data_IF_616153378737
#
_entry.id   IF_616153378737
#
_cell.length_a   1.000
_cell.length_b   1.000
_cell.length_c   1.000
_cell.angle_alpha   90.00
_cell.angle_beta   90.00
_cell.angle_gamma   90.00
#
_symmetry.space_group_name_H-M   'P 1'
#
loop_
_entity.id
_entity.type
_entity.pdbx_description
1 polymer ?
#
# COMPACT_ATOMS: atom_id res chain seq x y z
N UNK A 1 -25.79 5.63 14.60
CA UNK A 1 -25.86 6.86 13.47
C UNK A 1 -24.61 7.03 13.01
N UNK A 2 -23.38 7.72 14.43
CA UNK A 2 -22.16 8.34 14.38
C UNK A 2 -21.17 7.00 13.53
N UNK A 3 -21.37 5.63 13.83
CA UNK A 3 -20.27 4.73 13.60
C UNK A 3 -20.33 4.47 11.79
N UNK A 4 -22.28 5.09 11.79
CA UNK A 4 -22.26 4.07 10.26
C UNK A 4 -22.34 4.77 9.12
N UNK A 5 -21.85 6.66 9.56
CA UNK A 5 -21.28 7.57 9.08
C UNK A 5 -20.22 7.31 8.74
N UNK A 6 -19.23 6.84 9.51
CA UNK A 6 -17.77 6.80 9.10
C UNK A 6 -17.17 5.34 8.74
N UNK A 7 -18.28 4.47 9.02
CA UNK A 7 -18.02 3.07 7.94
C UNK A 7 -18.36 3.71 6.39
N UNK A 8 -19.43 4.61 6.05
CA UNK A 8 -19.34 4.75 4.81
C UNK A 8 -18.68 5.37 4.25
N UNK A 9 -17.76 6.79 5.10
CA UNK A 9 -16.65 7.36 4.84
C UNK A 9 -15.33 6.67 4.41
N UNK A 10 -14.98 5.39 5.24
CA UNK A 10 -14.44 4.65 5.39
C UNK A 10 -14.04 3.54 3.76
N UNK A 11 -15.17 2.86 3.40
CA UNK A 11 -15.88 2.67 2.22
C UNK A 11 -15.21 3.70 0.83
N UNK A 12 -15.89 4.81 0.77
CA UNK A 12 -15.63 6.52 0.00
C UNK A 12 -14.32 6.01 -0.01
N UNK A 13 -13.71 6.36 1.05
CA UNK A 13 -12.16 6.64 0.94
C UNK A 13 -10.94 5.14 0.61
N UNK A 14 -11.56 4.15 0.28
CA UNK A 14 -10.85 2.41 -0.27
C UNK A 14 -11.55 2.83 -1.46
N UNK A 15 -12.30 3.38 -2.02
CA UNK A 15 -13.16 3.49 -3.32
C UNK A 15 -12.42 4.01 -4.52
N UNK A 16 -12.25 5.36 -3.53
CA UNK A 16 -11.31 6.69 -4.01
C UNK A 16 -10.22 6.18 -4.03
N UNK A 17 -9.32 5.75 -3.44
CA UNK A 17 -7.83 5.06 -3.35
C UNK A 17 -7.51 3.95 -4.18
N UNK A 18 -8.93 2.86 -4.16
CA UNK A 18 -8.70 2.34 -5.30
C UNK A 18 -7.99 2.98 -6.88
N UNK A 19 -9.32 3.59 -7.45
CA UNK A 19 -9.36 4.45 -8.50
C UNK A 19 -7.77 4.91 -8.82
N UNK A 20 -7.69 5.80 -7.60
CA UNK A 20 -6.28 6.39 -8.09
C UNK A 20 -5.23 5.43 -7.76
N UNK A 21 -5.09 4.51 -7.25
CA UNK A 21 -3.89 3.75 -7.57
C UNK A 21 -4.04 2.66 -8.55
N UNK A 22 -5.14 2.11 -9.01
CA UNK A 22 -5.10 1.75 -10.30
C UNK A 22 -4.60 2.27 -11.59
N UNK A 23 -5.03 4.00 -11.71
CA UNK A 23 -5.03 4.95 -12.44
C UNK A 23 -2.75 5.31 -12.16
N UNK A 24 -2.73 5.46 -11.28
CA UNK A 24 -1.53 5.50 -11.08
C UNK A 24 -0.04 4.40 -11.53
N UNK A 25 -0.98 3.32 -11.23
CA UNK A 25 -0.17 2.31 -11.51
C UNK A 25 0.15 1.50 -13.08
N UNK A 26 -0.99 2.11 -13.77
CA UNK A 26 -1.36 2.16 -15.21
C UNK A 26 -0.65 3.30 -16.03
N UNK A 27 -0.43 4.44 -15.56
CA UNK A 27 0.23 5.48 -15.96
C UNK A 27 2.25 5.24 -16.10
N UNK A 28 2.56 4.70 -14.75
CA UNK A 28 3.67 4.30 -14.49
C UNK A 28 4.38 2.66 -14.33
N UNK A 29 3.19 1.68 -15.50
CA UNK A 29 3.46 0.50 -15.50
C UNK A 29 5.11 0.30 -16.45
N UNK A 30 5.86 1.06 -16.90
CA UNK A 30 7.12 1.02 -17.92
C UNK A 30 8.17 1.40 -16.42
N UNK A 31 7.64 1.74 -15.52
CA UNK A 31 8.65 1.37 -14.51
C UNK A 31 9.27 -0.22 -13.95
N UNK A 32 10.52 -0.25 -13.95
CA UNK A 32 10.72 -1.83 -12.99
C UNK A 32 10.05 -1.87 -12.09
N UNK A 33 9.58 -3.11 -11.74
CA UNK A 33 8.27 -3.55 -10.44
C UNK A 33 8.75 -3.15 -9.62
N UNK A 34 9.40 -3.43 -9.00
CA UNK A 34 10.36 -3.24 -7.37
C UNK A 34 10.65 -1.48 -7.29
N UNK A 35 10.84 -0.87 -8.05
CA UNK A 35 10.60 0.86 -8.35
C UNK A 35 9.69 1.27 -8.15
N UNK A 36 8.87 0.93 -8.66
CA UNK A 36 7.08 1.15 -9.18
C UNK A 36 6.51 1.04 -7.91
N UNK A 37 6.43 -0.07 -7.11
CA UNK A 37 5.99 -0.27 -5.96
C UNK A 37 6.62 0.55 -4.62
N UNK A 38 8.02 1.02 -5.05
CA UNK A 38 8.86 1.84 -3.94
C UNK A 38 8.25 3.58 -4.43
N UNK A 39 8.16 3.95 -5.23
CA UNK A 39 7.70 4.91 -5.44
C UNK A 39 6.31 5.36 -5.24
N UNK A 40 5.89 4.60 -5.28
CA UNK A 40 3.71 3.96 -4.72
C UNK A 40 3.93 4.39 -3.48
N UNK A 41 4.81 3.74 -2.97
CA UNK A 41 4.88 3.75 -1.49
C UNK A 41 5.38 5.48 -0.83
N UNK A 42 6.49 5.71 -1.55
CA UNK A 42 6.62 7.51 -1.35
C UNK A 42 5.36 8.22 -1.99
N UNK A 43 4.56 8.20 -2.77
CA UNK A 43 3.31 8.60 -3.04
C UNK A 43 2.57 8.48 -1.94
N UNK A 44 2.54 7.33 -1.15
CA UNK A 44 1.41 7.44 -0.20
C UNK A 44 2.12 7.85 1.29
N UNK A 45 3.58 7.98 1.32
CA UNK A 45 4.10 8.57 2.68
C UNK A 45 4.00 9.92 2.65
N UNK A 46 4.04 11.04 1.24
CA UNK A 46 4.51 12.28 1.58
C UNK A 46 3.75 13.12 0.20
N UNK A 47 3.02 12.10 -0.43
CA UNK A 47 2.66 12.55 -2.21
C UNK A 47 1.12 12.82 -2.13
N UNK A 48 0.54 12.39 -3.38
CA UNK A 48 -0.43 12.62 -3.75
C UNK A 48 -1.42 11.79 -3.08
N UNK A 49 -1.30 10.39 -2.35
CA UNK A 49 -1.32 9.27 -1.88
C UNK A 49 -1.71 9.47 -0.28
N UNK A 50 -1.31 10.44 0.52
CA UNK A 50 -0.67 10.83 1.85
C UNK A 50 -1.88 11.44 2.38
N UNK A 51 -3.17 12.36 1.95
CA UNK A 51 -4.36 12.53 2.44
C UNK A 51 -5.31 11.50 2.53
N UNK A 52 -5.29 11.03 1.55
CA UNK A 52 -6.25 9.39 1.45
C UNK A 52 -5.91 8.56 2.52
N UNK A 53 -4.29 7.74 2.46
CA UNK A 53 -4.21 7.57 3.66
C UNK A 53 -3.79 7.76 5.30
N UNK A 54 -3.72 9.04 5.23
CA UNK A 54 -4.19 9.78 6.65
C UNK A 54 -5.82 9.20 7.02
N UNK A 55 -6.48 9.67 6.20
CA UNK A 55 -8.13 9.91 6.74
C UNK A 55 -8.41 8.69 7.02
N UNK A 56 -8.07 7.56 5.89
CA UNK A 56 -8.38 5.88 6.19
C UNK A 56 -7.65 5.84 7.83
N UNK A 57 -6.48 5.59 7.94
CA UNK A 57 -6.38 5.38 9.23
C UNK A 57 -6.97 5.56 10.24
N UNK A 58 -7.20 7.08 10.32
CA UNK A 58 -8.17 8.04 11.25
C UNK A 58 -9.17 7.51 11.19
N UNK A 59 -10.16 7.23 9.92
CA UNK A 59 -11.51 6.60 10.38
C UNK A 59 -11.49 5.07 10.58
N UNK A 60 -10.32 4.14 10.44
CA UNK A 60 -9.99 3.07 10.95
C UNK A 60 -10.17 2.94 12.28
N UNK A 61 -9.20 3.71 13.01
CA UNK A 61 -8.67 3.77 14.46
C UNK A 61 -10.34 4.10 15.26
N UNK A 62 -10.62 5.19 14.65
CA UNK A 62 -12.39 5.32 15.59
C UNK A 62 -13.23 4.38 15.33
N UNK A 63 -13.35 3.63 13.82
CA UNK A 63 -13.81 2.01 13.70
C UNK A 63 -13.45 0.57 14.47
N UNK A 64 -12.37 0.69 15.36
CA UNK A 64 -11.63 -0.45 15.31
C UNK A 64 -11.61 -1.28 14.34
N UNK A 65 -11.37 -1.01 13.07
CA UNK A 65 -11.26 -2.12 12.03
C UNK A 65 -10.19 -1.99 11.34
N UNK A 66 -9.69 -3.27 11.07
CA UNK A 66 -8.73 -3.42 10.67
C UNK A 66 -8.73 -3.13 9.21
N UNK A 67 -7.90 -2.24 8.44
CA UNK A 67 -7.75 -1.93 6.94
C UNK A 67 -6.55 -2.44 6.23
N UNK A 68 -6.10 -2.99 6.70
CA UNK A 68 -4.92 -4.16 6.51
C UNK A 68 -5.70 -4.80 5.32
N UNK A 69 -5.82 -6.12 5.80
CA UNK A 69 -6.99 -6.97 5.08
C UNK A 69 -7.44 -6.40 3.99
N UNK A 70 -8.51 -5.27 4.33
CA UNK A 70 -9.30 -4.79 3.47
C UNK A 70 -8.35 -4.09 2.07
N UNK A 71 -7.53 -3.04 2.66
CA UNK A 71 -6.79 -2.97 1.71
C UNK A 71 -6.12 -3.47 0.77
N UNK A 72 -5.15 -4.83 1.51
CA UNK A 72 -4.71 -5.37 0.86
C UNK A 72 -5.17 -6.72 -0.60
N UNK A 73 -6.78 -6.61 0.21
CA UNK A 73 -7.88 -7.73 -0.65
C UNK A 73 -8.40 -6.82 -2.06
N UNK A 74 -8.39 -5.49 -1.64
CA UNK A 74 -9.05 -4.76 -2.89
C UNK A 74 -8.07 -4.51 -3.81
N UNK A 75 -6.26 -4.06 -3.52
CA UNK A 75 -5.42 -2.80 -4.30
C UNK A 75 -5.12 -4.21 -5.11
N UNK A 76 -4.60 -5.30 -4.40
CA UNK A 76 -3.67 -6.12 -4.50
C UNK A 76 -4.12 -7.19 -6.08
N UNK A 77 -5.19 -7.31 -6.56
CA UNK A 77 -5.66 -8.06 -7.74
C UNK A 77 -5.82 -6.65 -9.22
N UNK A 78 -6.34 -6.04 -8.58
CA UNK A 78 -6.68 -4.96 -9.80
C UNK A 78 -4.93 -4.00 -9.89
N UNK A 79 -4.11 -4.31 -9.01
CA UNK A 79 -2.74 -4.01 -9.47
C UNK A 79 -1.99 -5.13 -10.07
N UNK A 80 -2.39 -6.14 -9.90
CA UNK A 80 -1.29 -7.49 -10.26
C UNK A 80 -1.62 -7.98 -11.58
N UNK A 81 -3.28 -7.09 -11.66
CA UNK A 81 -3.66 -7.32 -13.47
C UNK A 81 -2.93 -6.20 -14.47
N UNK A 82 -2.99 -4.95 -13.80
CA UNK A 82 -2.34 -3.90 -14.59
C UNK A 82 -0.58 -3.87 -14.95
N UNK A 83 -0.11 -4.52 -13.85
CA UNK A 83 1.46 -4.88 -13.85
C UNK A 83 1.82 -5.98 -14.44
N UNK A 84 0.63 -7.28 -14.66
CA UNK A 84 1.00 -8.36 -15.32
C UNK A 84 2.13 -9.02 -14.11
N UNK A 85 2.03 -9.02 -12.38
CA UNK A 85 2.28 -9.74 -12.07
C UNK A 85 1.54 -10.96 -10.80
N UNK A 86 2.45 -11.73 -10.88
CA UNK A 86 1.57 -12.78 -10.08
C UNK A 86 0.78 -12.08 -8.74
N UNK A 87 -0.67 -12.38 -8.56
CA UNK A 87 -1.50 -11.90 -7.40
C UNK A 87 -0.52 -12.24 -5.66
N UNK A 88 0.11 -13.21 -5.74
CA UNK A 88 0.16 -13.63 -4.36
C UNK A 88 1.45 -12.76 -4.01
N UNK A 89 2.52 -12.45 -5.34
CA UNK A 89 3.61 -11.14 -4.80
C UNK A 89 3.24 -10.50 -4.65
N UNK A 90 2.47 -9.32 -5.38
CA UNK A 90 1.80 -8.13 -5.33
C UNK A 90 1.29 -8.38 -3.77
N UNK A 91 0.43 -9.31 -3.62
CA UNK A 91 -0.37 -9.18 -2.34
C UNK A 91 0.49 -9.22 -0.86
N UNK A 92 1.89 -9.81 -1.36
CA UNK A 92 2.46 -9.82 -0.11
C UNK A 92 3.08 -8.37 -0.26
N UNK A 93 3.65 -7.44 -1.42
CA UNK A 93 3.96 -6.88 -2.08
C UNK A 93 3.27 -5.49 -0.76
N UNK A 94 1.53 -5.35 -1.01
CA UNK A 94 1.07 -4.91 -0.35
C UNK A 94 1.11 -4.65 1.04
N UNK A 95 0.94 -5.96 1.77
CA UNK A 95 0.43 -6.05 3.13
C UNK A 95 2.08 -5.37 3.38
N UNK A 96 2.96 -5.54 3.05
CA UNK A 96 4.26 -5.16 3.93
C UNK A 96 3.75 -3.26 3.88
N UNK A 97 3.72 -3.21 2.66
CA UNK A 97 3.88 -1.99 2.25
C UNK A 97 2.59 -0.63 3.21
N UNK A 98 1.40 -1.37 3.36
CA UNK A 98 0.49 -0.85 4.15
C UNK A 98 1.08 -1.36 5.54
N UNK A 99 1.42 -2.13 5.91
CA UNK A 99 2.11 -1.95 7.60
C UNK A 99 2.62 -1.08 7.80
N UNK A 100 4.10 -0.98 7.10
CA UNK A 100 4.80 0.19 6.97
C UNK A 100 3.82 1.93 6.85
N UNK A 101 3.05 1.90 6.11
CA UNK A 101 2.24 3.30 5.59
C UNK A 101 1.38 3.55 7.52
N UNK A 102 0.89 2.12 7.95
CA UNK A 102 0.33 1.96 9.75
C UNK A 102 1.65 3.02 10.36
N UNK A 103 2.74 2.25 10.16
CA UNK A 103 4.06 2.81 11.45
C UNK A 103 4.53 4.23 10.81
N UNK A 104 4.34 4.44 9.42
CA UNK A 104 4.69 6.17 9.24
C UNK A 104 3.85 6.76 9.56
N UNK A 105 2.53 6.62 9.39
CA UNK A 105 1.45 7.74 10.03
C UNK A 105 0.97 7.87 11.37
N UNK A 106 1.46 6.64 12.20
CA UNK A 106 1.58 6.50 13.38
C UNK A 106 2.51 7.28 14.13
N UNK A 107 4.03 7.85 13.81
CA UNK A 107 5.18 8.69 14.01
C UNK A 107 5.98 7.43 14.38
N UNK A 108 6.15 6.25 13.94
CA UNK A 108 6.89 5.11 14.09
C UNK A 108 7.83 5.45 12.42
N UNK A 109 7.77 6.33 12.22
CA UNK A 109 8.58 6.88 10.74
C UNK A 109 10.24 6.01 10.70
N UNK A 110 10.58 6.30 11.87
CA UNK A 110 12.45 6.14 12.45
C UNK A 110 12.27 4.36 11.88
N UNK A 111 11.77 4.07 11.93
CA UNK A 111 11.65 2.32 12.14
C UNK A 111 11.62 1.71 10.71
N UNK A 112 11.78 2.57 9.96
CA UNK A 112 10.96 2.55 8.20
C UNK A 112 12.42 1.96 7.80
N UNK A 113 12.42 0.98 6.66
CA UNK A 113 13.35 0.30 6.01
C UNK A 113 13.87 1.31 5.22
N UNK A 114 15.33 1.39 4.96
CA UNK A 114 16.04 2.19 4.26
C UNK A 114 15.62 1.88 2.73
N UNK A 115 16.01 2.93 1.38
CA UNK A 115 15.22 2.77 0.23
C UNK A 115 15.85 1.36 -0.23
N UNK A 116 17.54 1.17 -0.11
CA UNK A 116 18.17 -0.12 -0.33
C UNK A 116 17.82 -1.23 -0.07
N UNK A 117 16.99 -1.61 1.27
CA UNK A 117 16.82 -2.49 2.04
C UNK A 117 15.27 -2.70 1.25
N UNK A 118 14.42 -1.61 1.10
CA UNK A 118 13.03 -1.61 0.19
C UNK A 118 12.86 -2.40 -0.96
N UNK A 119 13.79 -2.33 -1.63
CA UNK A 119 14.30 -2.61 -3.28
C UNK A 119 14.56 -3.42 -3.29
N UNK A 120 15.43 -4.42 -2.03
CA UNK A 120 15.91 -5.64 -2.33
C UNK A 120 14.68 -6.48 -1.59
N UNK A 121 13.90 -6.28 -1.01
CA UNK A 121 12.75 -6.78 0.01
C UNK A 121 11.97 -7.08 -1.30
N UNK A 122 11.44 -5.95 -2.01
CA UNK A 122 10.83 -6.12 -3.15
C UNK A 122 10.68 -7.05 -4.16
N UNK A 123 12.16 -6.74 -4.35
CA UNK A 123 13.09 -7.32 -5.83
C UNK A 123 13.05 -8.89 -5.41
N UNK A 124 13.38 -9.33 -3.92
CA UNK A 124 13.18 -10.94 -3.89
C UNK A 124 11.88 -11.49 -3.34
N UNK A 125 10.78 -10.98 -3.24
CA UNK A 125 9.84 -11.31 -3.34
C UNK A 125 9.26 -11.39 -5.12
N UNK A 126 9.57 -10.39 -5.67
CA UNK A 126 9.14 -10.80 -6.70
C UNK A 126 10.18 -11.80 -7.93
N UNK A 127 10.79 -12.04 -7.36
CA UNK A 127 11.99 -13.07 -7.52
C UNK A 127 11.79 -14.21 -7.19
N UNK A 128 11.31 -14.43 -5.98
CA UNK A 128 10.74 -15.72 -5.35
C UNK A 128 12.34 -15.80 -4.63
N UNK A 129 13.33 -14.79 -4.67
CA UNK A 129 14.40 -15.06 -3.38
C UNK A 129 14.39 -15.40 -2.63
N UNK A 130 15.12 -16.11 -1.27
CA UNK A 130 15.25 -15.80 -0.52
C UNK A 130 16.18 -14.45 0.36
N UNK A 131 15.69 -13.47 0.64
CA UNK A 131 16.58 -12.17 1.04
C UNK A 131 17.62 -12.70 1.36
N UNK A 132 19.10 -12.30 1.25
CA UNK A 132 20.35 -12.21 1.65
C UNK A 132 20.54 -11.71 2.61
N UNK A 133 20.39 -12.20 3.80
CA UNK A 133 20.68 -11.43 5.07
C UNK A 133 22.59 -11.14 5.00
N UNK A 134 23.15 -10.40 5.09
CA UNK A 134 24.13 -10.26 5.41
C UNK A 134 25.07 -9.98 7.10
#
# INVERSE_FOLDING_TARGET
MYQAIIYQELDQIVDVLEKLTVTWFAEHRHLAQADLFYRYMKQSQSGCFKTHYSRLLDCSMECLTGVLPQLTNRLSPRVSDIITAPQMKTRRIFSMMIYWLIQYHTGHAKEMPERSEVLDIFSSILESKTLKMW
#
